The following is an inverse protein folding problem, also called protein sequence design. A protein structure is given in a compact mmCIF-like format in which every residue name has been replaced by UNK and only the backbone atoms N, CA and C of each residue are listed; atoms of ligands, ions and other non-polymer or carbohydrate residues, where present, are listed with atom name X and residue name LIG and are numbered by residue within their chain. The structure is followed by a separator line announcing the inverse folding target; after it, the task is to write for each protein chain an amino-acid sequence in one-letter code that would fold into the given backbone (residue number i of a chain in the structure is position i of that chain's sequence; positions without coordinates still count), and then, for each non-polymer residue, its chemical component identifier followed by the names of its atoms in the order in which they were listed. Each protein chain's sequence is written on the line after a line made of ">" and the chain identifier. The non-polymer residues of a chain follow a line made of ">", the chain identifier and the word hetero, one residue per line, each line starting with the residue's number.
data_IF_325570851642
#
_entry.id   IF_325570851642
#
_cell.length_a   1.000
_cell.length_b   1.000
_cell.length_c   1.000
_cell.angle_alpha   90.00
_cell.angle_beta   90.00
_cell.angle_gamma   90.00
#
_symmetry.space_group_name_H-M   'P 1'
#
loop_
_entity.id
_entity.type
_entity.pdbx_description
1 polymer ?
#
# COMPACT_ATOMS: atom_id res chain seq x y z
N UNK A 1 44.80 7.94 5.49
CA UNK A 1 43.39 8.95 5.51
C UNK A 1 42.35 7.77 6.30
N UNK A 2 41.91 7.86 7.56
CA UNK A 2 40.89 7.22 8.25
C UNK A 2 39.36 7.75 7.43
N UNK A 3 38.69 6.47 6.93
CA UNK A 3 37.19 6.76 6.06
C UNK A 3 36.54 6.37 7.53
N UNK A 4 36.51 7.47 8.58
CA UNK A 4 35.09 7.61 9.13
C UNK A 4 33.46 6.88 8.49
N UNK A 5 32.81 5.32 8.58
CA UNK A 5 31.44 5.15 8.20
C UNK A 5 30.46 5.85 8.89
N UNK A 6 30.30 6.90 8.52
CA UNK A 6 28.94 7.28 9.04
C UNK A 6 27.70 6.74 8.88
N UNK A 7 27.35 5.60 9.73
CA UNK A 7 26.19 5.08 9.11
C UNK A 7 25.08 5.66 9.68
N UNK A 8 24.60 6.62 7.86
CA UNK A 8 23.19 7.17 8.10
C UNK A 8 21.99 6.79 8.57
N UNK A 9 21.64 6.92 9.98
CA UNK A 9 20.71 6.36 10.67
C UNK A 9 19.07 6.98 9.96
N UNK A 10 19.38 7.26 9.15
CA UNK A 10 18.18 8.03 8.18
C UNK A 10 16.84 7.32 7.27
N UNK A 11 16.81 5.64 8.01
CA UNK A 11 15.69 4.94 7.78
C UNK A 11 15.16 4.62 9.28
N UNK A 12 14.66 5.50 9.57
CA UNK A 12 13.26 5.40 10.96
C UNK A 12 12.85 4.14 9.65
N UNK A 13 12.24 2.94 10.35
CA UNK A 13 11.65 1.70 9.78
C UNK A 13 10.11 2.52 9.93
N UNK A 14 9.75 3.37 8.98
CA UNK A 14 8.53 3.54 8.57
C UNK A 14 7.81 2.10 9.04
N UNK A 15 7.02 2.11 9.95
CA UNK A 15 5.92 0.52 10.35
C UNK A 15 5.04 0.92 9.09
N UNK A 16 5.95 -0.75 7.90
CA UNK A 16 4.96 -0.49 6.71
C UNK A 16 3.18 -0.48 7.00
N UNK A 17 2.86 0.10 6.52
CA UNK A 17 1.32 0.81 6.91
C UNK A 17 0.75 -0.34 6.03
N UNK A 18 -0.37 -1.04 6.41
CA UNK A 18 -0.50 -2.54 5.80
C UNK A 18 -2.63 -1.43 5.00
N UNK A 19 -2.90 -2.01 4.36
CA UNK A 19 -4.20 -1.61 3.60
C UNK A 19 -4.60 -3.32 3.21
N UNK A 20 -6.29 -2.83 3.38
CA UNK A 20 -6.98 -3.91 3.02
C UNK A 20 -8.15 -3.04 1.62
N UNK A 21 -8.13 -4.01 0.54
CA UNK A 21 -8.88 -3.48 -0.69
C UNK A 21 -9.41 -4.72 -1.14
N UNK A 22 -10.81 -4.11 -1.46
CA UNK A 22 -11.87 -5.04 -2.36
C UNK A 22 -11.69 -4.43 -3.80
N UNK A 23 -11.60 -5.25 -4.87
CA UNK A 23 -11.40 -4.80 -6.49
C UNK A 23 -12.95 -4.18 -6.38
N UNK A 24 -13.04 -3.17 -7.25
CA UNK A 24 -14.25 -3.05 -7.94
C UNK A 24 -14.85 -4.00 -9.21
N UNK A 25 -14.06 -4.26 -9.96
CA UNK A 25 -13.70 -4.80 -10.47
C UNK A 25 -14.53 -6.64 -10.69
N UNK A 26 -13.89 -6.73 -9.63
CA UNK A 26 -14.25 -8.52 -9.53
C UNK A 26 -14.50 -9.01 -8.22
N UNK A 27 -14.24 -7.88 -7.25
CA UNK A 27 -14.97 -8.29 -5.99
C UNK A 27 -13.78 -8.74 -4.94
N UNK A 28 -12.66 -8.88 -5.56
CA UNK A 28 -11.41 -9.77 -5.04
C UNK A 28 -10.81 -8.73 -3.42
N UNK A 29 -10.87 -9.09 -2.51
CA UNK A 29 -10.18 -8.31 -1.27
C UNK A 29 -9.27 -9.38 -0.95
N UNK A 30 -8.44 -8.47 -1.08
CA UNK A 30 -6.43 -8.56 -0.49
C UNK A 30 -6.51 -7.96 0.39
N UNK A 31 -4.72 -7.74 1.04
CA UNK A 31 -4.26 -6.99 2.03
C UNK A 31 -3.32 -6.74 1.43
N UNK A 32 -2.22 -5.57 1.51
CA UNK A 32 -1.08 -5.49 1.04
C UNK A 32 -0.59 -4.66 1.83
N UNK A 33 0.66 -3.75 1.80
CA UNK A 33 1.93 -3.33 2.57
C UNK A 33 1.95 -1.89 2.01
N UNK A 34 2.10 -0.86 2.16
CA UNK A 34 2.23 0.83 1.48
C UNK A 34 3.78 0.39 0.39
N UNK A 35 4.87 -0.54 0.73
CA UNK A 35 5.90 -0.65 -0.23
C UNK A 35 5.46 -1.52 -0.94
N UNK A 36 4.60 -1.74 -0.98
CA UNK A 36 4.26 -2.59 -2.58
C UNK A 36 2.96 -1.91 -3.62
N UNK A 37 2.57 -1.10 -2.89
CA UNK A 37 1.59 0.62 -3.96
C UNK A 37 2.82 1.37 -4.24
N UNK A 38 2.56 1.32 -5.89
CA UNK A 38 3.08 2.29 -6.69
C UNK A 38 2.55 4.03 -6.54
N UNK A 39 3.87 4.35 -6.33
CA UNK A 39 3.34 6.00 -6.36
C UNK A 39 3.58 6.59 -8.10
N UNK A 40 2.05 7.30 -9.21
CA UNK A 40 2.12 7.37 -9.63
C UNK A 40 1.97 9.00 -9.49
N UNK A 41 3.41 9.77 -10.31
CA UNK A 41 3.03 11.15 -10.32
C UNK A 41 2.50 11.54 -10.79
N UNK A 42 2.41 13.18 -11.13
CA UNK A 42 1.70 13.77 -11.94
C UNK A 42 2.07 13.80 -13.27
N UNK A 43 1.14 13.21 -14.14
CA UNK A 43 1.34 12.96 -15.02
C UNK A 43 0.25 13.76 -16.43
N UNK A 44 0.14 14.60 -17.16
CA UNK A 44 -0.73 14.98 -18.14
C UNK A 44 -1.94 15.64 -16.62
N UNK A 45 -1.49 16.01 -15.98
CA UNK A 45 -3.21 16.77 -14.93
C UNK A 45 -3.36 15.79 -14.07
N UNK A 46 -3.15 14.54 -14.46
CA UNK A 46 -3.38 14.25 -13.07
C UNK A 46 -2.73 13.86 -11.75
N UNK A 47 -3.71 13.48 -11.04
CA UNK A 47 -3.17 14.05 -9.23
C UNK A 47 -2.04 13.19 -8.87
N UNK A 48 -1.40 13.60 -8.24
CA UNK A 48 -0.23 12.55 -7.68
C UNK A 48 -1.10 11.62 -6.31
N UNK A 49 -0.71 10.49 -6.90
CA UNK A 49 -1.98 8.93 -5.83
C UNK A 49 -0.70 7.83 -5.98
N UNK A 50 -1.17 6.75 -4.81
CA UNK A 50 -0.84 5.63 -4.53
C UNK A 50 -1.81 5.08 -5.26
N UNK A 51 -1.28 3.72 -5.76
CA UNK A 51 -2.19 2.86 -6.87
C UNK A 51 -1.42 1.40 -6.34
N UNK A 52 -2.90 0.79 -6.41
CA UNK A 52 -2.34 -1.06 -6.46
C UNK A 52 -2.76 -1.73 -7.34
N UNK A 53 -2.38 -2.92 -7.99
CA UNK A 53 -2.93 -3.11 -9.14
C UNK A 53 -3.67 -4.98 -7.98
N UNK A 54 -4.86 -5.19 -8.91
CA UNK A 54 -5.48 -6.55 -8.36
C UNK A 54 -4.76 -7.75 -8.58
N UNK A 55 -4.45 -8.37 -7.53
CA UNK A 55 -4.06 -9.66 -7.95
C UNK A 55 -4.62 -10.73 -8.54
N UNK A 56 -5.97 -10.49 -8.98
CA UNK A 56 -6.62 -11.42 -9.67
C UNK A 56 -7.52 -10.84 -11.14
N UNK A 57 -7.74 -9.34 -11.39
CA UNK A 57 -7.91 -8.85 -12.56
C UNK A 57 -6.83 -7.68 -13.21
N UNK A 58 -5.76 -7.88 -12.33
CA UNK A 58 -5.22 -6.43 -12.54
C UNK A 58 -5.77 -4.84 -12.84
N UNK A 59 -6.59 -4.86 -12.27
CA UNK A 59 -7.13 -3.22 -12.25
C UNK A 59 -6.83 -2.74 -11.22
N UNK A 60 -6.24 -1.68 -12.25
CA UNK A 60 -5.70 -0.47 -11.27
C UNK A 60 -6.52 0.38 -10.36
N UNK A 61 -6.11 0.33 -8.70
CA UNK A 61 -7.11 0.86 -7.84
C UNK A 61 -6.31 1.89 -7.03
N UNK A 62 -7.07 2.73 -6.57
CA UNK A 62 -6.33 4.27 -5.98
C UNK A 62 -6.41 3.57 -4.49
N UNK A 63 -5.24 4.26 -3.88
CA UNK A 63 -5.19 3.57 -2.44
C UNK A 63 -6.24 4.37 -1.63
N UNK A 64 -6.64 5.93 -2.27
CA UNK A 64 -7.87 6.60 -1.50
C UNK A 64 -9.47 5.32 -1.01
N UNK A 65 -9.98 4.58 -2.04
CA UNK A 65 -10.50 3.46 -2.42
C UNK A 65 -10.28 2.36 -1.18
N UNK A 66 -8.79 2.45 -0.35
CA UNK A 66 -8.77 1.27 0.37
C UNK A 66 -8.83 1.61 2.13
N UNK A 67 -8.63 0.77 2.50
CA UNK A 67 -9.03 1.14 3.96
C UNK A 67 -7.66 0.93 4.52
N UNK A 68 -7.04 1.69 5.62
CA UNK A 68 -6.08 1.72 6.22
C UNK A 68 -6.21 0.69 7.39
N UNK A 69 -5.34 -0.68 7.56
CA UNK A 69 -5.36 -1.33 8.41
C UNK A 69 -3.79 -1.23 9.78
N UNK A 70 -4.16 -0.62 10.71
CA UNK A 70 -3.07 -0.12 11.97
C UNK A 70 -2.77 -1.38 12.25
N UNK A 71 -2.97 -2.46 12.33
CA UNK A 71 -2.46 -3.64 13.43
C UNK A 71 -3.34 -4.73 12.48
N UNK A 72 -2.52 -5.99 12.71
CA UNK A 72 -2.65 -7.34 11.95
C UNK A 72 -4.31 -7.78 12.22
N UNK A 73 -5.10 -7.77 13.57
CA UNK A 73 -6.29 -7.41 14.04
C UNK A 73 -7.40 -7.27 13.15
N UNK A 74 -6.95 -5.63 12.61
CA UNK A 74 -8.14 -5.42 11.59
C UNK A 74 -7.67 -5.87 10.36
N UNK A 75 -6.39 -6.17 10.06
CA UNK A 75 -6.40 -6.85 8.47
C UNK A 75 -7.44 -8.09 8.87
N UNK A 76 -7.50 -9.06 9.53
CA UNK A 76 -8.31 -10.18 9.97
C UNK A 76 -9.96 -9.63 9.87
N UNK A 77 -9.88 -9.07 10.61
CA UNK A 77 -11.52 -8.07 10.83
C UNK A 77 -11.94 -7.90 9.52
N UNK A 78 -11.48 -6.89 8.31
CA UNK A 78 -11.42 -6.57 6.89
C UNK A 78 -12.02 -7.98 6.06
N UNK A 79 -10.78 -8.67 5.94
CA UNK A 79 -11.36 -9.96 5.47
C UNK A 79 -12.25 -11.05 5.96
N UNK A 80 -12.71 -10.54 7.11
CA UNK A 80 -13.79 -11.71 7.60
C UNK A 80 -15.39 -10.43 7.38
N UNK A 81 -15.23 -9.56 7.68
CA UNK A 81 -16.54 -8.65 7.06
C UNK A 81 -16.71 -8.59 5.47
N UNK A 82 -15.80 -8.88 4.45
CA UNK A 82 -16.02 -8.88 3.32
C UNK A 82 -15.79 -10.58 2.68
N UNK A 83 -16.05 -11.46 3.21
CA UNK A 83 -16.09 -12.70 2.75
C UNK A 83 -17.69 -13.05 2.14
#
# INVERSE_FOLDING_TARGET
>A
MEIIIQRNRHKVHDLDRKYGCECPNCGTVFSFQKSESMYVGNYSGRPNLYVVACPNCCKIINLTKCTWLSSKEDAGKFLELHK
#
